data_IF_505990074949
#
_entry.id   IF_505990074949
#
_cell.length_a   1.000
_cell.length_b   1.000
_cell.length_c   1.000
_cell.angle_alpha   90.00
_cell.angle_beta   90.00
_cell.angle_gamma   90.00
#
_symmetry.space_group_name_H-M   'P 1'
#
loop_
_entity.id
_entity.type
_entity.pdbx_description
1 polymer ?
#
# COMPACT_ATOMS: atom_id res chain seq x y z
N UNK A 1 4.49 47.36 4.72
CA UNK A 1 5.88 46.91 4.81
C UNK A 1 6.35 45.92 5.95
N UNK A 2 6.57 44.32 5.36
CA UNK A 2 7.27 43.62 6.29
C UNK A 2 8.44 43.86 7.11
N UNK A 3 8.85 43.83 7.87
CA UNK A 3 10.24 44.35 8.94
C UNK A 3 11.85 43.84 8.00
N UNK A 4 11.65 42.91 6.83
CA UNK A 4 12.36 42.30 5.77
C UNK A 4 12.16 42.88 4.46
N UNK A 5 11.79 43.82 3.91
CA UNK A 5 11.49 44.48 2.78
C UNK A 5 11.33 43.23 1.57
N UNK A 6 10.48 42.08 1.96
CA UNK A 6 10.04 41.33 0.86
C UNK A 6 8.26 41.62 0.33
N UNK A 7 7.82 41.13 -0.72
CA UNK A 7 6.71 41.91 -1.32
C UNK A 7 6.19 40.47 -0.73
N UNK A 8 4.61 40.67 -0.50
CA UNK A 8 3.37 39.82 -0.01
C UNK A 8 3.54 38.25 -1.19
N UNK A 9 4.21 38.25 -2.41
CA UNK A 9 4.25 37.29 -2.99
C UNK A 9 5.03 36.32 -2.57
N UNK A 10 6.48 36.85 -2.11
CA UNK A 10 7.33 36.14 -0.77
C UNK A 10 6.75 35.20 -0.49
N UNK A 11 6.08 36.29 0.63
CA UNK A 11 5.51 35.24 2.08
C UNK A 11 4.66 34.50 1.96
N UNK A 12 4.28 34.83 0.57
CA UNK A 12 2.50 33.68 -0.16
C UNK A 12 3.70 32.57 -0.64
N UNK A 13 4.54 32.40 -1.42
CA UNK A 13 5.31 31.47 -1.72
C UNK A 13 6.02 30.77 -0.28
N UNK A 14 6.42 31.49 0.74
CA UNK A 14 6.38 30.40 1.68
C UNK A 14 5.67 29.85 2.71
N UNK A 15 4.37 30.57 2.58
CA UNK A 15 3.12 29.63 2.66
C UNK A 15 1.73 29.08 2.52
N UNK A 16 2.37 29.09 0.94
CA UNK A 16 1.15 28.00 0.22
C UNK A 16 1.07 27.86 -1.51
N UNK A 17 1.81 26.81 -1.88
CA UNK A 17 1.52 26.18 -3.01
C UNK A 17 2.74 24.89 -4.19
N UNK A 18 3.81 24.95 -3.10
CA UNK A 18 4.31 23.92 -3.42
C UNK A 18 3.84 22.53 -2.66
N UNK A 19 3.51 22.99 -1.23
CA UNK A 19 2.89 22.52 -0.16
C UNK A 19 1.76 21.19 -0.53
N UNK A 20 0.79 21.86 -1.17
CA UNK A 20 -0.45 21.25 -1.87
C UNK A 20 0.00 20.14 -3.06
N UNK A 21 0.85 20.36 -3.68
CA UNK A 21 1.66 19.34 -4.76
C UNK A 21 1.75 18.29 -3.96
N UNK A 22 3.29 18.25 -3.14
CA UNK A 22 3.54 17.46 -2.27
C UNK A 22 2.20 16.85 -1.29
N UNK A 23 1.61 17.33 -0.75
CA UNK A 23 0.50 16.25 0.26
C UNK A 23 -0.80 16.10 -0.85
N UNK A 24 -1.09 16.53 -1.99
CA UNK A 24 -1.57 15.62 -3.07
C UNK A 24 -0.56 14.27 -3.69
N UNK A 25 0.63 14.17 -3.38
CA UNK A 25 1.29 13.34 -3.66
C UNK A 25 1.49 12.17 -2.70
N UNK A 26 1.70 12.86 -1.30
CA UNK A 26 1.30 12.07 -0.26
C UNK A 26 0.57 11.42 0.32
N UNK A 27 -1.02 11.84 0.05
CA UNK A 27 -1.91 11.40 -0.08
C UNK A 27 -2.16 9.93 -0.94
N UNK A 28 -2.14 10.53 -2.30
CA UNK A 28 -1.91 9.77 -3.56
C UNK A 28 -0.97 8.20 -3.08
N UNK A 29 0.01 8.63 -2.44
CA UNK A 29 1.21 7.64 -1.91
C UNK A 29 0.23 6.61 -0.70
N UNK A 30 -0.29 7.58 0.25
CA UNK A 30 -0.89 6.92 1.28
C UNK A 30 -2.18 5.81 0.79
N UNK A 31 -2.76 6.29 0.02
CA UNK A 31 -3.94 5.89 -0.58
C UNK A 31 -3.67 4.73 -1.27
N UNK A 32 -2.80 4.62 -1.56
CA UNK A 32 -2.00 3.74 -2.66
C UNK A 32 -1.86 2.57 -1.78
N UNK A 33 -1.14 2.67 -1.04
CA UNK A 33 -1.09 1.68 0.09
C UNK A 33 -1.79 1.37 0.35
N UNK A 34 -3.03 1.93 1.08
CA UNK A 34 -4.12 1.55 1.84
C UNK A 34 -4.99 0.89 0.57
N UNK A 35 -5.45 1.03 -0.88
CA UNK A 35 -5.92 0.28 -1.54
C UNK A 35 -5.49 -1.11 -1.69
N UNK A 36 -3.81 -0.97 -1.77
CA UNK A 36 -2.76 -2.24 -2.08
C UNK A 36 -3.22 -3.59 -1.06
N UNK A 37 -3.43 -2.75 0.15
CA UNK A 37 -3.82 -3.63 1.19
C UNK A 37 -5.35 -4.13 1.13
N UNK A 38 -6.44 -3.42 0.35
CA UNK A 38 -7.46 -3.64 0.72
C UNK A 38 -7.74 -4.80 -0.39
N UNK A 39 -7.11 -4.39 -1.72
CA UNK A 39 -7.18 -5.88 -2.58
C UNK A 39 -6.39 -6.71 -2.41
N UNK A 40 -5.45 -6.95 -1.64
CA UNK A 40 -4.70 -8.23 -1.27
C UNK A 40 -6.11 -8.97 0.12
N UNK A 41 -6.38 -7.66 0.98
CA UNK A 41 -7.33 -8.45 2.11
C UNK A 41 -8.38 -8.87 1.23
N UNK A 42 -8.74 -8.32 -0.08
CA UNK A 42 -10.36 -8.78 -0.62
C UNK A 42 -9.47 -10.52 -1.44
N UNK A 43 -8.64 -10.21 -2.20
CA UNK A 43 -8.06 -11.30 -2.22
C UNK A 43 -8.41 -12.29 -1.79
N UNK A 44 -7.85 -12.66 -0.43
CA UNK A 44 -7.27 -13.56 0.67
C UNK A 44 -8.68 -13.84 1.29
N UNK A 45 -9.67 -13.06 1.29
CA UNK A 45 -11.70 -13.36 1.74
C UNK A 45 -11.70 -14.08 0.61
N UNK A 46 -11.73 -14.37 -0.44
CA UNK A 46 -12.12 -15.50 -0.98
C UNK A 46 -11.71 -16.44 -0.77
N UNK A 47 -12.89 -17.69 -0.33
CA UNK A 47 -12.86 -18.53 0.45
C UNK A 47 -11.79 -20.04 -0.15
N UNK A 48 -12.25 -19.61 -2.17
CA UNK A 48 -11.36 -20.67 -2.62
C UNK A 48 -9.58 -20.12 -2.43
N UNK A 49 -9.11 -19.13 -2.49
CA UNK A 49 -8.07 -18.43 -2.13
C UNK A 49 -7.36 -18.81 -1.01
N UNK A 50 -8.16 -18.28 0.41
CA UNK A 50 -7.73 -18.67 1.58
C UNK A 50 -7.51 -20.56 2.04
N UNK A 51 -8.67 -21.37 1.00
CA UNK A 51 -8.18 -22.83 1.10
C UNK A 51 -7.38 -23.05 0.00
N UNK A 52 -6.28 -22.32 -0.40
CA UNK A 52 -4.88 -22.68 -1.35
C UNK A 52 -3.78 -22.49 -0.06
N UNK A 53 -3.94 -21.73 0.78
CA UNK A 53 -3.10 -21.32 1.25
C UNK A 53 -2.96 -22.00 2.54
N UNK A 54 -1.18 -22.49 3.21
CA UNK A 54 -1.13 -22.97 4.58
C UNK A 54 -1.45 -22.00 5.76
N UNK A 55 -1.32 -22.45 6.85
CA UNK A 55 -1.69 -21.93 8.10
C UNK A 55 -0.48 -21.07 7.90
N UNK A 56 0.92 -21.42 7.56
CA UNK A 56 2.05 -19.93 7.91
C UNK A 56 1.48 -18.80 7.14
N UNK A 57 1.55 -19.53 5.77
CA UNK A 57 0.61 -18.08 4.79
C UNK A 57 -0.27 -17.21 5.15
N UNK A 58 -1.05 -17.83 5.90
CA UNK A 58 -2.26 -17.05 6.03
C UNK A 58 -1.68 -16.30 7.19
N UNK A 59 -0.96 -16.59 8.24
CA UNK A 59 -0.58 -15.80 9.82
C UNK A 59 0.18 -14.98 8.89
N UNK A 60 1.02 -15.39 7.63
CA UNK A 60 2.01 -14.05 7.24
C UNK A 60 1.40 -13.09 6.39
N UNK A 61 0.29 -13.36 5.89
CA UNK A 61 -0.50 -12.51 5.23
C UNK A 61 -1.43 -11.58 6.59
N UNK A 62 -2.02 -11.96 7.05
CA UNK A 62 -2.66 -11.20 8.09
C UNK A 62 -1.68 -10.25 8.89
N UNK A 63 -0.49 -11.15 9.10
CA UNK A 63 1.12 -10.08 10.55
C UNK A 63 1.31 -9.05 9.56
N UNK A 64 1.66 -9.21 8.09
CA UNK A 64 2.05 -7.91 7.48
C UNK A 64 0.91 -6.98 6.73
N UNK A 65 -0.27 -7.55 6.76
CA UNK A 65 -1.06 -6.50 6.45
C UNK A 65 -1.38 -5.85 7.92
N UNK A 66 -1.83 -6.46 8.72
CA UNK A 66 -1.97 -5.86 9.57
C UNK A 66 -1.14 -4.95 10.48
N UNK A 67 0.24 -5.13 10.43
CA UNK A 67 1.56 -4.44 10.74
C UNK A 67 1.39 -3.12 9.49
N UNK A 68 1.37 -3.30 8.27
CA UNK A 68 1.23 -2.45 7.64
C UNK A 68 0.11 -1.30 8.18
N UNK A 69 -1.27 -1.37 8.28
CA UNK A 69 -2.40 -0.81 8.50
C UNK A 69 -1.83 0.02 9.50
N UNK A 70 -1.26 -0.46 10.49
CA UNK A 70 -0.92 0.12 12.26
C UNK A 70 0.49 0.64 11.67
N UNK A 71 0.80 0.87 10.95
CA UNK A 71 2.07 1.86 10.51
C UNK A 71 1.40 2.88 9.29
N UNK A 72 0.72 2.79 9.01
CA UNK A 72 0.04 4.21 8.44
C UNK A 72 -0.78 4.73 9.61
N UNK A 73 -1.59 4.30 10.41
CA UNK A 73 -2.07 4.96 11.71
C UNK A 73 -1.09 5.65 12.45
N UNK A 74 -0.03 4.79 13.08
CA UNK A 74 0.99 5.03 14.25
C UNK A 74 1.86 6.16 13.43
N UNK A 75 2.19 5.70 12.36
CA UNK A 75 3.57 6.55 11.31
C UNK A 75 3.87 8.12 12.08
N UNK A 76 4.57 9.28 12.39
CA UNK A 76 4.81 10.00 12.29
C UNK A 76 5.36 10.68 11.61
N UNK A 77 4.88 11.56 10.50
CA UNK A 77 5.08 12.08 9.19
C UNK A 77 5.62 11.67 8.11
N UNK A 78 5.29 10.31 7.63
CA UNK A 78 5.36 9.75 6.76
C UNK A 78 6.23 10.42 5.44
N UNK A 79 7.25 10.23 4.86
CA UNK A 79 7.34 10.49 3.31
C UNK A 79 6.53 9.87 2.73
N UNK A 80 6.81 10.24 1.06
CA UNK A 80 5.94 9.47 0.04
C UNK A 80 7.01 8.28 -0.09
N UNK A 81 8.08 8.23 -0.09
CA UNK A 81 8.91 7.49 -0.09
C UNK A 81 8.86 6.26 0.95
N UNK A 82 8.28 6.86 2.29
CA UNK A 82 8.11 5.76 2.88
C UNK A 82 6.93 4.58 2.79
N UNK A 83 5.68 5.81 1.83
CA UNK A 83 4.90 4.52 1.44
C UNK A 83 5.04 3.61 0.39
N UNK A 84 5.78 4.32 -0.40
CA UNK A 84 6.39 3.46 -1.63
C UNK A 84 6.85 1.88 -0.88
N UNK A 85 7.78 2.23 -0.27
CA UNK A 85 8.94 1.45 0.23
C UNK A 85 8.14 0.23 1.07
N UNK A 86 6.88 1.17 1.74
CA UNK A 86 5.87 0.10 2.68
C UNK A 86 5.47 -0.87 1.64
N UNK A 87 4.43 -0.36 0.60
CA UNK A 87 3.71 -0.98 -0.61
C UNK A 87 4.96 -2.12 -0.69
N UNK A 88 5.98 -1.60 -1.91
CA UNK A 88 7.18 -2.54 -2.39
C UNK A 88 7.49 -3.40 -1.13
N UNK A 89 7.81 -3.56 0.11
CA UNK A 89 8.08 -4.67 0.80
C UNK A 89 6.86 -5.26 1.13
N UNK A 90 5.76 -4.80 0.94
CA UNK A 90 4.11 -5.45 1.23
C UNK A 90 3.92 -6.54 0.13
N UNK A 91 4.28 -6.31 -1.24
CA UNK A 91 4.51 -6.63 -2.45
C UNK A 91 5.46 -8.10 -2.41
N UNK A 92 6.63 -7.72 -2.16
CA UNK A 92 7.78 -8.77 -1.70
C UNK A 92 7.06 -9.60 -1.42
N UNK A 93 6.55 -9.46 -0.20
CA UNK A 93 6.13 -11.00 1.08
C UNK A 93 5.05 -11.63 0.17
N UNK A 94 4.35 -10.60 -0.52
CA UNK A 94 2.92 -10.90 -0.91
C UNK A 94 2.97 -11.84 -2.41
N UNK A 95 3.85 -11.51 -2.67
CA UNK A 95 4.54 -11.77 -4.30
C UNK A 95 3.99 -13.86 -4.41
N UNK A 96 4.91 -14.21 -3.77
CA UNK A 96 5.64 -15.72 -3.68
C UNK A 96 3.91 -16.07 -3.19
N UNK A 97 3.06 -15.57 -2.31
CA UNK A 97 1.61 -15.98 -2.19
C UNK A 97 0.79 -15.86 -3.10
N UNK A 98 0.88 -14.80 -3.94
CA UNK A 98 -0.33 -14.72 -4.52
C UNK A 98 0.16 -15.26 -6.08
N UNK A 99 1.48 -15.40 -6.91
CA UNK A 99 2.11 -16.58 -7.44
C UNK A 99 1.20 -17.99 -7.48
N UNK A 100 1.84 -18.40 -6.00
CA UNK A 100 1.00 -20.19 -5.71
C UNK A 100 -0.19 -20.15 -6.00
N UNK A 101 -1.26 -18.72 -5.72
CA UNK A 101 -2.39 -18.42 -5.92
C UNK A 101 -2.84 -18.77 -7.40
N UNK A 102 -1.97 -18.13 -8.05
CA UNK A 102 -2.10 -18.35 -9.64
C UNK A 102 -2.23 -19.41 -10.01
N UNK A 103 -0.74 -20.34 -9.60
CA UNK A 103 -0.40 -21.46 -10.70
C UNK A 103 -1.79 -22.77 -10.12
N UNK A 104 -2.38 -22.77 -8.85
CA UNK A 104 -3.23 -23.65 -8.43
C UNK A 104 -4.06 -23.53 -9.06
N UNK A 105 -5.08 -22.18 -9.43
CA UNK A 105 -5.53 -22.14 -10.16
C UNK A 105 -6.00 -22.26 -12.04
N UNK A 106 -4.86 -22.82 -11.97
CA UNK A 106 -4.62 -23.27 -13.47
C UNK A 106 -4.70 -24.53 -13.41
N UNK A 107 -3.92 -25.52 -12.59
CA UNK A 107 -3.98 -26.67 -12.01
C UNK A 107 -5.41 -27.27 -12.12
N UNK A 108 -6.60 -26.79 -11.68
CA UNK A 108 -7.98 -26.60 -11.51
C UNK A 108 -8.77 -26.79 -13.16
N UNK A 109 -8.09 -25.72 -13.96
CA UNK A 109 -8.90 -25.73 -14.96
C UNK A 109 -8.41 -26.90 -16.11
N UNK A 110 -7.24 -27.52 -15.87
CA UNK A 110 -6.46 -28.44 -16.98
C UNK A 110 -7.69 -30.20 -16.63
N UNK A 111 -8.29 -30.27 -15.28
CA UNK A 111 -8.67 -31.37 -15.20
C UNK A 111 -10.33 -31.91 -15.62
N UNK A 112 -10.87 -30.62 -16.18
CA UNK A 112 -12.42 -30.59 -16.80
C UNK A 112 -12.42 -30.85 -18.19
N UNK A 113 -11.49 -31.71 -19.04
CA UNK A 113 -11.11 -31.56 -20.43
C UNK A 113 -10.92 -33.23 -20.90
N UNK A 114 -11.21 -33.91 -19.97
CA UNK A 114 -10.92 -35.22 -20.46
C UNK A 114 -11.90 -35.95 -20.55
#
# INVERSE_FOLDING_TARGET
MNFRGETAKEVACRYSKTTCVEYLSWAEAKQDLQEYITQVRETFSDDKALGKLNKEEKNIFISSCTAKTDWIQNAKNPSIQDFTEQKNHLEDILSPLLAKLAVQSEATSKTRKS
#
